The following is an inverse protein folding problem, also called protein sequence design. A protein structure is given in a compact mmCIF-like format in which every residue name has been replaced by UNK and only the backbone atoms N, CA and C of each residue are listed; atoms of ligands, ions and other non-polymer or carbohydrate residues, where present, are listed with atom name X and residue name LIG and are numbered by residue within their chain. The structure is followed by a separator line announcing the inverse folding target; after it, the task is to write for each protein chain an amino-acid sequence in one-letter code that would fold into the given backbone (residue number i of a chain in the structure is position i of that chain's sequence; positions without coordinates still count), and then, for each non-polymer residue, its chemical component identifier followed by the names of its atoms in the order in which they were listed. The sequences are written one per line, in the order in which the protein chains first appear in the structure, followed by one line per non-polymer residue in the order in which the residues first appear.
data_IF_718102295207
#
_entry.id   IF_718102295207
#
_cell.length_a   1.000
_cell.length_b   1.000
_cell.length_c   1.000
_cell.angle_alpha   90.00
_cell.angle_beta   90.00
_cell.angle_gamma   90.00
#
_symmetry.space_group_name_H-M   'P 1'
#
loop_
_entity.id
_entity.type
_entity.pdbx_description
1 polymer ?
#
# COMPACT_ATOMS: atom_id res chain seq x y z
N UNK A 1 -29.58 7.27 28.36
CA UNK A 1 -29.24 5.54 28.35
C UNK A 1 -28.03 5.28 28.06
N UNK A 2 -27.35 4.84 28.38
CA UNK A 2 -26.00 4.38 27.45
C UNK A 2 -26.76 3.08 27.07
N UNK A 3 -25.95 3.15 25.36
CA UNK A 3 -26.57 2.08 24.75
C UNK A 3 -25.27 1.05 24.73
N UNK A 4 -25.50 -0.30 25.45
CA UNK A 4 -24.62 -1.39 25.51
C UNK A 4 -24.33 -1.98 24.40
N UNK A 5 -22.96 -2.09 24.06
CA UNK A 5 -22.25 -2.14 22.88
C UNK A 5 -21.94 -3.60 22.40
N UNK A 6 -22.81 -4.53 23.24
CA UNK A 6 -23.14 -6.16 23.66
C UNK A 6 -23.57 -6.25 22.27
N UNK A 7 -23.17 -6.30 20.73
CA UNK A 7 -23.96 -6.99 19.47
C UNK A 7 -23.77 -8.71 20.16
N UNK A 8 -25.27 -9.30 19.88
CA UNK A 8 -25.83 -10.47 20.36
C UNK A 8 -25.18 -11.73 19.24
N UNK A 9 -24.20 -11.37 18.73
CA UNK A 9 -23.44 -12.36 17.89
C UNK A 9 -21.85 -12.90 18.64
N UNK A 10 -21.92 -13.88 18.76
CA UNK A 10 -20.35 -14.44 19.05
C UNK A 10 -19.37 -13.78 18.37
N UNK A 11 -18.94 -12.46 19.09
CA UNK A 11 -17.91 -11.73 18.63
C UNK A 11 -16.68 -12.39 18.64
N UNK A 12 -16.11 -13.73 17.97
CA UNK A 12 -14.60 -14.46 17.58
C UNK A 12 -14.29 -13.29 16.52
N UNK A 13 -13.35 -13.13 16.36
CA UNK A 13 -12.50 -12.71 15.56
C UNK A 13 -11.52 -13.47 15.52
N UNK A 14 -12.33 -13.98 13.93
CA UNK A 14 -11.31 -15.00 13.01
C UNK A 14 -9.96 -14.75 12.41
N UNK A 15 -9.08 -15.86 12.56
CA UNK A 15 -7.67 -15.17 11.61
C UNK A 15 -8.30 -14.45 9.90
N UNK A 16 -9.52 -14.72 9.54
CA UNK A 16 -9.71 -14.01 8.10
C UNK A 16 -10.06 -13.08 8.63
N UNK A 17 -10.67 -12.08 9.69
CA UNK A 17 -11.21 -11.16 9.85
C UNK A 17 -10.29 -9.91 9.94
N UNK A 18 -8.71 -9.81 9.74
CA UNK A 18 -7.56 -9.57 9.77
C UNK A 18 -6.80 -9.46 8.80
N UNK A 19 -6.46 -8.37 7.89
CA UNK A 19 -5.87 -8.22 7.08
C UNK A 19 -4.95 -9.00 6.97
N UNK A 20 -4.14 -9.62 5.47
CA UNK A 20 -2.61 -10.28 5.88
C UNK A 20 -1.81 -9.22 5.65
N UNK A 21 -0.84 -10.16 6.74
CA UNK A 21 0.11 -9.01 7.09
C UNK A 21 1.00 -8.78 6.24
N UNK A 22 2.06 -7.93 5.76
CA UNK A 22 2.79 -7.06 4.79
C UNK A 22 3.89 -7.79 5.11
N UNK A 23 4.68 -8.03 4.14
CA UNK A 23 5.46 -9.11 3.17
C UNK A 23 6.83 -8.26 3.59
N UNK A 24 6.95 -6.79 3.56
CA UNK A 24 7.81 -6.02 4.07
C UNK A 24 8.06 -6.74 5.81
N UNK A 25 9.27 -7.00 6.16
CA UNK A 25 9.67 -7.53 7.84
C UNK A 25 10.26 -5.92 7.86
N UNK A 26 11.36 -5.28 7.29
CA UNK A 26 11.78 -4.17 7.86
C UNK A 26 11.95 -2.77 6.71
N UNK A 27 11.88 -1.81 7.04
CA UNK A 27 11.82 -0.46 6.34
C UNK A 27 13.12 -0.23 5.39
N UNK A 28 13.42 -0.52 4.34
CA UNK A 28 15.34 0.15 4.16
C UNK A 28 15.67 1.60 4.50
N UNK A 29 14.30 2.39 4.38
CA UNK A 29 14.20 3.82 4.36
C UNK A 29 13.13 4.00 5.42
N UNK A 30 12.99 4.59 6.84
CA UNK A 30 12.23 4.74 7.63
C UNK A 30 11.31 5.89 7.06
N UNK A 31 9.92 5.37 7.16
CA UNK A 31 9.02 6.79 6.57
C UNK A 31 8.46 6.46 5.33
N UNK A 32 9.41 5.66 4.74
CA UNK A 32 9.11 5.44 2.81
C UNK A 32 8.78 4.03 2.93
N UNK A 33 8.64 3.67 1.44
CA UNK A 33 8.73 2.35 0.64
C UNK A 33 9.34 2.89 -0.52
N UNK A 34 10.55 1.84 -0.36
CA UNK A 34 11.64 1.76 -2.41
C UNK A 34 10.19 0.98 -3.14
N UNK A 35 10.32 1.50 -4.08
CA UNK A 35 9.38 0.63 -5.45
C UNK A 35 9.91 -0.67 -5.52
N UNK A 36 10.96 -1.20 -5.27
CA UNK A 36 11.07 -2.49 -5.11
C UNK A 36 11.00 -3.29 -4.38
N UNK A 37 10.30 -2.98 -2.45
CA UNK A 37 9.75 -3.16 -1.47
C UNK A 37 8.41 -3.46 -2.26
N UNK A 38 7.68 -2.49 -2.50
CA UNK A 38 6.41 -2.21 -3.16
C UNK A 38 5.76 -2.78 -4.36
N UNK A 39 7.05 -3.54 -5.02
CA UNK A 39 6.95 -4.57 -6.27
C UNK A 39 7.11 -5.86 -5.72
N UNK A 40 7.69 -6.11 -4.48
CA UNK A 40 7.65 -7.32 -3.66
C UNK A 40 6.27 -7.48 -3.28
N UNK A 41 5.89 -6.50 -2.41
CA UNK A 41 4.94 -6.40 -1.86
C UNK A 41 3.70 -6.66 -2.65
N UNK A 42 3.10 -5.99 -3.74
CA UNK A 42 1.98 -5.99 -4.84
C UNK A 42 2.49 -6.84 -5.77
N UNK A 43 3.58 -7.21 -5.87
CA UNK A 43 3.57 -8.20 -7.28
C UNK A 43 3.67 -7.31 -8.92
N UNK A 44 3.46 -6.32 -8.32
CA UNK A 44 3.31 -5.57 -9.75
C UNK A 44 4.54 -5.40 -10.56
N UNK A 45 5.02 -5.19 -11.52
CA UNK A 45 6.37 -4.90 -11.96
C UNK A 45 6.91 -3.38 -11.89
N UNK A 46 7.87 -3.42 -10.90
CA UNK A 46 8.64 -2.18 -10.52
C UNK A 46 8.11 -0.50 -11.92
N UNK A 47 8.54 -0.80 -13.07
CA UNK A 47 7.83 0.00 -13.82
C UNK A 47 6.60 0.48 -13.91
N UNK A 48 5.63 -0.59 -13.62
CA UNK A 48 4.29 0.07 -13.66
C UNK A 48 3.98 1.02 -12.55
N UNK A 49 4.78 0.68 -11.14
CA UNK A 49 4.39 1.54 -9.77
C UNK A 49 5.27 2.58 -10.48
N UNK A 50 6.76 2.65 -10.78
CA UNK A 50 6.98 4.35 -11.94
C UNK A 50 6.30 4.97 -12.63
N UNK A 51 5.67 4.60 -13.76
CA UNK A 51 3.75 5.20 -13.88
C UNK A 51 3.02 5.63 -12.64
N UNK A 52 2.86 4.43 -12.53
CA UNK A 52 1.88 4.97 -11.26
C UNK A 52 2.07 6.33 -10.33
N UNK A 53 3.51 6.45 -10.00
CA UNK A 53 3.82 7.41 -9.28
C UNK A 53 4.31 8.95 -10.52
N UNK A 54 5.16 8.64 -11.42
CA UNK A 54 5.16 9.86 -12.32
C UNK A 54 4.24 10.40 -13.17
N UNK A 55 3.45 9.24 -13.66
CA UNK A 55 2.28 9.09 -14.61
C UNK A 55 2.99 8.61 -16.03
N UNK A 56 1.95 8.57 -16.98
CA UNK A 56 2.96 8.15 -18.38
C UNK A 56 1.95 9.56 -19.20
N UNK A 57 3.17 10.04 -19.71
CA UNK A 57 2.95 11.16 -21.09
C UNK A 57 2.41 10.65 -22.18
N UNK A 58 2.84 9.36 -22.52
CA UNK A 58 2.58 8.92 -24.09
C UNK A 58 0.39 7.87 -23.99
N UNK A 59 0.66 7.59 -22.39
CA UNK A 59 -0.95 7.48 -22.28
C UNK A 59 -1.82 8.57 -21.93
N UNK A 60 -1.08 9.89 -21.76
CA UNK A 60 -2.05 10.56 -21.04
C UNK A 60 -3.04 10.50 -19.33
N UNK A 61 -2.07 9.18 -19.00
CA UNK A 61 -2.52 8.69 -17.70
C UNK A 61 -2.00 9.62 -16.49
N UNK A 62 -2.53 10.29 -15.73
CA UNK A 62 -1.93 11.15 -14.62
C UNK A 62 -1.15 9.72 -13.23
N UNK A 63 -0.35 10.71 -12.92
CA UNK A 63 -0.10 10.29 -11.51
C UNK A 63 -1.09 9.93 -10.51
N UNK A 64 -0.99 8.62 -10.16
CA UNK A 64 -2.18 7.80 -9.01
C UNK A 64 -1.61 7.78 -7.35
N UNK A 65 -0.23 8.11 -7.73
CA UNK A 65 0.58 7.60 -6.25
C UNK A 65 2.06 8.50 -6.26
N UNK A 66 1.78 9.36 -5.19
CA UNK A 66 2.58 10.57 -4.69
C UNK A 66 3.95 9.72 -4.30
N UNK A 67 4.89 10.02 -5.18
CA UNK A 67 6.15 9.54 -4.57
C UNK A 67 7.22 10.49 -4.93
N UNK A 68 8.35 10.39 -4.20
CA UNK A 68 9.37 11.37 -4.47
C UNK A 68 10.84 10.21 -5.20
N UNK A 69 11.43 11.20 -6.25
CA UNK A 69 12.99 10.65 -6.50
C UNK A 69 13.73 11.39 -6.21
N UNK A 70 14.85 10.19 -5.31
CA UNK A 70 15.66 10.70 -4.60
C UNK A 70 16.51 9.86 -5.59
N UNK A 71 17.38 10.29 -6.23
CA UNK A 71 18.49 10.12 -7.70
C UNK A 71 18.16 8.70 -8.18
N UNK A 72 18.40 7.60 -7.94
CA UNK A 72 17.99 6.64 -8.77
C UNK A 72 16.77 6.10 -8.46
N UNK A 73 16.64 6.22 -7.37
CA UNK A 73 15.08 5.58 -6.65
C UNK A 73 14.33 6.21 -6.27
N UNK A 74 12.81 5.24 -6.23
CA UNK A 74 11.81 6.39 -6.08
C UNK A 74 11.35 6.07 -4.43
N UNK A 75 11.06 7.16 -3.49
CA UNK A 75 11.02 7.06 -2.43
C UNK A 75 9.13 7.35 -2.30
N UNK A 76 8.29 6.52 -1.78
CA UNK A 76 6.41 6.29 -1.26
C UNK A 76 6.34 6.39 0.56
N UNK A 77 5.52 7.63 0.42
CA UNK A 77 5.52 7.88 1.99
C UNK A 77 4.86 6.47 2.59
N UNK A 78 4.97 6.04 3.57
CA UNK A 78 4.40 4.86 4.05
C UNK A 78 2.62 4.80 3.96
N UNK A 79 2.05 6.64 4.46
CA UNK A 79 0.84 6.12 4.01
C UNK A 79 0.29 6.15 2.88
N UNK A 80 0.61 6.68 1.94
CA UNK A 80 0.45 6.37 1.00
C UNK A 80 0.93 5.35 0.02
N UNK A 81 1.80 4.59 0.46
CA UNK A 81 2.40 3.06 0.04
C UNK A 81 1.29 2.16 0.77
N UNK A 82 1.11 2.38 2.07
CA UNK A 82 0.16 1.72 2.62
C UNK A 82 -1.68 1.82 1.92
N UNK A 83 -2.02 2.67 1.94
CA UNK A 83 -3.39 2.96 0.90
C UNK A 83 -3.12 2.43 -0.58
N UNK A 84 -2.15 2.56 -1.17
CA UNK A 84 -1.68 1.39 -2.28
C UNK A 84 -2.00 0.21 -2.30
N UNK A 85 -1.45 -0.30 -0.92
CA UNK A 85 -1.50 -2.17 -0.78
C UNK A 85 -2.75 -2.43 -0.47
N UNK A 86 -3.43 -1.54 0.20
CA UNK A 86 -4.33 -1.85 0.06
C UNK A 86 -5.80 -2.06 -0.72
N UNK A 87 -5.82 -1.30 -1.61
CA UNK A 87 -6.10 -0.80 -3.03
C UNK A 87 -6.28 -2.19 -3.80
N UNK A 88 -4.73 -2.41 -4.08
CA UNK A 88 -4.47 -3.45 -4.44
C UNK A 88 -4.65 -5.28 -4.49
N UNK A 89 -4.92 -5.83 -3.13
CA UNK A 89 -5.09 -6.27 -2.25
C UNK A 89 -6.95 -7.03 -2.35
N UNK A 90 -7.36 -5.84 -2.23
CA UNK A 90 -8.82 -5.96 -2.40
C UNK A 90 -9.53 -6.32 -4.14
N UNK A 91 -8.61 -6.50 -5.41
CA UNK A 91 -8.65 -6.90 -5.95
C UNK A 91 -8.22 -8.41 -6.82
#
# INVERSE_FOLDING_TARGET
MPKSLTTSENNVLRPEDFDPPLKRKEATVPGYWMIDELSAETGYSVRKIQYDIAGNPKSKTPSKLKGYKAGPTFLVPDAEALAYIKQHRTK
#
